data_IF_989366312102
#
_entry.id   IF_989366312102
#
_cell.length_a   1.000
_cell.length_b   1.000
_cell.length_c   1.000
_cell.angle_alpha   90.00
_cell.angle_beta   90.00
_cell.angle_gamma   90.00
#
_symmetry.space_group_name_H-M   'P 1'
#
loop_
_entity.id
_entity.type
_entity.pdbx_description
1 polymer ?
#
# COMPACT_ATOMS: atom_id res chain seq x y z
N UNK A 1 19.76 -18.02 5.94
CA UNK A 1 18.69 -17.55 5.34
C UNK A 1 20.01 -16.63 3.74
N UNK A 2 19.62 -17.94 2.90
CA UNK A 2 20.12 -17.21 1.40
C UNK A 2 19.29 -16.36 0.99
N UNK A 3 19.88 -15.25 0.39
CA UNK A 3 19.55 -13.76 0.13
C UNK A 3 19.30 -14.34 -1.20
N UNK A 4 17.93 -13.98 -1.81
CA UNK A 4 17.27 -14.18 -3.07
C UNK A 4 17.76 -13.51 -4.30
N UNK A 5 18.08 -12.32 -4.08
CA UNK A 5 18.27 -11.45 -4.88
C UNK A 5 19.77 -11.62 -5.85
N UNK A 6 20.60 -12.09 -5.07
CA UNK A 6 21.76 -12.63 -5.61
C UNK A 6 21.70 -13.81 -6.77
N UNK A 7 20.81 -14.15 -6.88
CA UNK A 7 20.40 -15.66 -7.28
C UNK A 7 19.40 -15.36 -8.62
N UNK A 8 19.31 -14.41 -8.57
CA UNK A 8 18.29 -13.62 -10.10
C UNK A 8 18.88 -12.51 -10.78
N UNK A 9 18.42 -12.74 -11.92
CA UNK A 9 18.96 -12.20 -12.67
C UNK A 9 19.03 -11.08 -12.88
N UNK A 10 19.90 -9.76 -13.95
CA UNK A 10 20.07 -8.70 -13.50
C UNK A 10 18.81 -7.73 -13.52
N UNK A 11 17.59 -8.43 -15.14
CA UNK A 11 16.87 -7.57 -15.70
C UNK A 11 15.84 -7.88 -14.47
N UNK A 12 15.39 -9.05 -13.96
CA UNK A 12 14.81 -9.61 -12.52
C UNK A 12 14.50 -8.81 -11.64
N UNK A 13 16.17 -7.94 -11.11
CA UNK A 13 16.36 -7.40 -10.24
C UNK A 13 15.78 -6.17 -10.20
N UNK A 14 15.86 -5.73 -11.44
CA UNK A 14 15.62 -4.36 -12.11
C UNK A 14 14.15 -4.40 -11.98
N UNK A 15 13.74 -5.25 -12.73
CA UNK A 15 11.88 -5.06 -12.94
C UNK A 15 11.06 -4.92 -11.17
N UNK A 16 11.87 -6.13 -10.34
CA UNK A 16 11.49 -5.87 -8.93
C UNK A 16 11.89 -4.74 -8.14
N UNK A 17 12.96 -3.94 -8.12
CA UNK A 17 13.26 -2.30 -7.71
C UNK A 17 12.13 -1.82 -8.51
N UNK A 18 12.10 -1.73 -9.64
CA UNK A 18 10.81 -0.93 -9.62
C UNK A 18 9.54 -0.85 -9.46
N UNK A 19 9.22 -1.91 -8.76
CA UNK A 19 7.83 -1.85 -7.79
C UNK A 19 8.38 -2.11 -6.16
N UNK A 20 9.44 -1.57 -5.83
CA UNK A 20 9.22 -1.28 -5.11
C UNK A 20 10.19 -2.97 -4.11
N UNK A 21 10.44 -3.97 -4.68
CA UNK A 21 10.74 -4.90 -4.14
C UNK A 21 12.31 -5.19 -3.70
N UNK A 22 12.69 -5.11 -2.37
CA UNK A 22 14.14 -5.42 -2.22
C UNK A 22 14.55 -6.15 -1.32
N UNK A 23 13.01 -6.86 -0.29
CA UNK A 23 13.22 -8.04 0.57
C UNK A 23 12.26 -9.26 -0.20
N UNK A 24 12.47 -10.40 0.40
CA UNK A 24 11.89 -11.26 0.09
C UNK A 24 10.14 -11.04 1.35
N UNK A 25 10.19 -10.26 2.03
CA UNK A 25 9.22 -10.08 2.65
C UNK A 25 8.15 -8.85 1.39
N UNK A 26 8.67 -8.61 0.69
CA UNK A 26 7.74 -7.85 0.32
C UNK A 26 7.34 -8.08 -0.95
N UNK A 27 7.24 -9.35 -1.25
CA UNK A 27 6.35 -10.57 -2.10
C UNK A 27 5.14 -10.87 -1.74
N UNK A 28 5.40 -11.01 0.07
CA UNK A 28 3.66 -10.73 0.42
C UNK A 28 2.87 -9.90 0.20
N UNK A 29 3.28 -8.56 -0.35
CA UNK A 29 2.46 -7.23 -0.83
C UNK A 29 1.75 -7.38 -2.07
N UNK A 30 2.70 -8.45 -2.77
CA UNK A 30 2.17 -8.26 -4.59
C UNK A 30 1.52 -9.94 -4.61
N UNK A 31 0.41 -9.54 -5.65
CA UNK A 31 -0.17 -11.04 -5.73
C UNK A 31 0.98 -11.54 -6.90
N UNK A 32 1.11 -13.10 -6.70
CA UNK A 32 2.00 -14.05 -7.98
C UNK A 32 1.29 -12.92 -9.43
N UNK A 33 0.05 -12.86 -9.70
CA UNK A 33 0.19 -12.47 -11.07
C UNK A 33 0.75 -10.84 -11.71
N UNK A 34 0.76 -9.91 -10.28
CA UNK A 34 1.41 -8.86 -10.25
C UNK A 34 3.06 -9.04 -11.04
N UNK A 35 3.54 -10.08 -9.85
CA UNK A 35 5.28 -10.38 -10.00
C UNK A 35 5.57 -11.08 -11.62
N UNK A 36 4.59 -12.19 -11.75
CA UNK A 36 4.52 -12.67 -12.98
C UNK A 36 4.64 -12.14 -14.45
N UNK A 37 3.74 -10.80 -14.10
CA UNK A 37 3.47 -9.82 -15.48
C UNK A 37 4.77 -9.08 -15.52
N UNK A 38 5.31 -8.91 -14.42
CA UNK A 38 6.80 -7.77 -14.28
C UNK A 38 7.49 -8.14 -15.79
N UNK A 39 7.73 -7.09 -16.61
CA UNK A 39 9.03 -7.01 -17.41
C UNK A 39 10.49 -7.70 -17.45
N UNK A 40 10.66 -8.95 -17.75
CA UNK A 40 11.86 -9.67 -17.36
C UNK A 40 11.91 -10.46 -15.88
N UNK A 41 10.81 -10.71 -15.96
CA UNK A 41 10.71 -11.90 -14.85
C UNK A 41 10.17 -13.18 -15.57
N UNK A 42 11.07 -14.33 -15.57
CA UNK A 42 10.62 -15.05 -16.43
C UNK A 42 9.92 -16.32 -15.20
N UNK A 43 9.70 -17.63 -16.21
CA UNK A 43 8.95 -18.96 -14.96
C UNK A 43 10.56 -19.19 -14.12
N UNK A 44 11.66 -19.45 -14.62
CA UNK A 44 12.47 -19.93 -13.47
C UNK A 44 12.75 -18.73 -12.14
N UNK A 45 12.86 -17.39 -12.48
CA UNK A 45 12.49 -16.72 -11.39
C UNK A 45 11.18 -16.55 -10.84
N UNK A 46 9.77 -17.12 -11.12
CA UNK A 46 8.86 -17.09 -10.78
C UNK A 46 8.93 -18.69 -9.72
N UNK A 47 9.79 -19.22 -9.96
CA UNK A 47 10.49 -20.87 -9.36
C UNK A 47 10.67 -20.45 -8.26
N UNK A 48 11.96 -19.64 -8.45
CA UNK A 48 12.95 -19.11 -7.37
C UNK A 48 12.49 -18.23 -6.06
N UNK A 49 11.50 -17.52 -6.57
CA UNK A 49 10.69 -16.83 -5.84
C UNK A 49 9.94 -17.63 -5.06
N UNK A 50 8.91 -18.47 -5.50
CA UNK A 50 8.24 -19.05 -4.86
C UNK A 50 9.28 -20.18 -3.40
N UNK A 51 9.98 -20.64 -3.98
CA UNK A 51 10.68 -21.59 -3.33
C UNK A 51 11.57 -21.04 -2.12
N UNK A 52 11.43 -19.41 -2.55
CA UNK A 52 12.49 -18.40 -1.47
C UNK A 52 10.75 -17.97 -0.10
N UNK A 53 9.68 -17.89 -1.01
CA UNK A 53 8.42 -17.84 -0.15
C UNK A 53 8.68 -18.95 1.21
N UNK A 54 8.15 -19.93 -0.04
CA UNK A 54 8.51 -21.12 1.40
C UNK A 54 8.88 -21.75 2.51
N UNK A 55 10.50 -21.35 1.52
CA UNK A 55 11.68 -21.64 3.03
C UNK A 55 11.35 -20.95 3.74
N UNK A 56 10.58 -19.33 3.72
CA UNK A 56 10.46 -18.57 4.88
C UNK A 56 8.85 -18.39 5.34
N UNK A 57 8.44 -19.04 4.99
CA UNK A 57 6.72 -19.50 5.21
C UNK A 57 6.23 -18.63 5.23
N UNK A 58 6.08 -18.07 4.07
CA UNK A 58 6.10 -16.19 3.25
C UNK A 58 4.95 -17.27 2.13
N UNK A 59 4.05 -16.26 1.57
CA UNK A 59 3.47 -16.18 0.44
C UNK A 59 2.97 -15.31 -0.39
N UNK A 60 2.85 -15.62 -1.59
CA UNK A 60 2.26 -13.86 -2.06
C UNK A 60 1.07 -14.08 -1.66
N UNK A 61 0.46 -12.21 -1.54
CA UNK A 61 -0.95 -11.97 -1.25
C UNK A 61 -1.91 -12.94 -2.03
N UNK A 62 -3.04 -13.35 -1.96
CA UNK A 62 -4.02 -13.61 -2.37
C UNK A 62 -4.51 -12.52 -3.09
N UNK A 63 -5.19 -13.13 -4.66
CA UNK A 63 -6.04 -11.83 -5.14
C UNK A 63 -7.50 -11.75 -4.29
N UNK A 64 -8.24 -13.16 -3.80
CA UNK A 64 -9.32 -12.67 -3.10
C UNK A 64 -9.20 -11.89 -1.77
N UNK A 65 -7.66 -11.61 -1.06
CA UNK A 65 -7.86 -11.12 -0.11
C UNK A 65 -8.13 -9.15 -0.25
N UNK A 66 -8.13 -8.99 -1.43
CA UNK A 66 -8.72 -7.52 -1.75
C UNK A 66 -9.88 -7.64 -2.76
N UNK A 67 -10.13 -8.59 -3.36
CA UNK A 67 -12.16 -8.56 -3.99
C UNK A 67 -13.05 -7.53 -3.46
N UNK A 68 -13.38 -7.03 -2.48
CA UNK A 68 -13.80 -6.05 -1.70
C UNK A 68 -13.76 -4.63 -2.17
N UNK A 69 -12.38 -4.47 -2.20
CA UNK A 69 -11.59 -3.09 -2.33
C UNK A 69 -11.87 -2.90 -3.95
N UNK A 70 -11.73 -4.20 -4.85
CA UNK A 70 -11.50 -4.29 -6.11
C UNK A 70 -12.85 -3.61 -6.86
N UNK A 71 -14.13 -4.36 -6.20
CA UNK A 71 -15.29 -4.44 -6.71
C UNK A 71 -15.50 -2.24 -5.95
N UNK A 72 -15.05 -2.20 -4.72
CA UNK A 72 -15.39 -0.55 -4.42
C UNK A 72 -14.50 0.07 -5.50
N UNK A 73 -13.28 -0.17 -5.91
CA UNK A 73 -12.27 0.86 -6.80
C UNK A 73 -13.53 0.60 -8.08
N UNK A 74 -14.11 -0.82 -8.93
CA UNK A 74 -14.61 -0.83 -9.98
C UNK A 74 -16.03 0.14 -9.52
N UNK A 75 -16.42 0.69 -8.55
CA UNK A 75 -17.63 1.30 -9.16
C UNK A 75 -17.67 2.84 -9.66
N UNK A 76 -16.42 3.16 -9.76
CA UNK A 76 -16.10 4.58 -10.20
C UNK A 76 -16.15 5.01 -11.78
N UNK A 77 -16.00 5.70 -12.64
CA UNK A 77 -15.62 6.05 -13.60
C UNK A 77 -13.84 6.26 -13.83
N UNK A 78 -13.34 5.88 -14.85
CA UNK A 78 -12.01 5.15 -15.05
C UNK A 78 -10.91 6.37 -14.66
N UNK A 79 -11.46 7.87 -14.81
CA UNK A 79 -10.42 9.11 -13.69
C UNK A 79 -10.04 8.77 -12.42
N UNK A 80 -11.18 8.54 -11.67
CA UNK A 80 -11.89 7.85 -10.36
C UNK A 80 -11.24 7.14 -10.16
N UNK A 81 -11.40 6.06 -10.42
CA UNK A 81 -10.66 4.68 -10.61
C UNK A 81 -9.19 4.47 -10.95
N UNK A 82 -8.57 5.14 -11.66
CA UNK A 82 -6.90 5.29 -11.74
C UNK A 82 -6.08 5.85 -10.62
N UNK A 83 -6.96 7.02 -10.36
CA UNK A 83 -6.61 7.95 -8.95
C UNK A 83 -6.51 6.70 -7.57
N UNK A 84 -7.75 6.24 -7.33
CA UNK A 84 -8.10 5.26 -5.83
C UNK A 84 -6.84 3.77 -6.44
N UNK A 85 -6.53 4.00 -7.46
CA UNK A 85 -5.82 2.55 -7.79
C UNK A 85 -4.06 3.05 -6.94
N UNK A 86 -3.73 4.38 -7.83
CA UNK A 86 -3.24 4.86 -7.47
C UNK A 86 -2.22 4.83 -5.95
N UNK A 87 -3.65 5.96 -5.58
CA UNK A 87 -3.73 6.09 -3.70
C UNK A 87 -3.36 4.67 -2.86
N UNK A 88 -3.67 3.13 -3.65
CA UNK A 88 -3.95 2.11 -2.69
C UNK A 88 -2.45 1.69 -2.93
N UNK A 89 -2.13 2.04 -4.37
CA UNK A 89 -0.71 1.13 -4.35
C UNK A 89 0.41 2.02 -3.33
N UNK A 90 0.39 3.46 -3.44
CA UNK A 90 1.10 4.49 -2.75
C UNK A 90 0.98 3.83 -1.01
N UNK A 91 -0.35 3.85 -0.88
CA UNK A 91 -0.10 3.44 0.41
C UNK A 91 0.21 2.09 1.28
N UNK A 92 0.25 0.82 0.15
CA UNK A 92 0.54 -0.18 0.22
C UNK A 92 2.16 -0.22 0.59
N UNK A 93 3.25 0.21 -0.19
CA UNK A 93 4.39 0.37 -0.22
C UNK A 93 4.97 1.18 0.75
N UNK A 94 4.00 1.94 1.63
CA UNK A 94 4.43 2.00 2.80
C UNK A 94 4.11 1.24 4.14
N UNK A 95 3.32 0.90 4.18
CA UNK A 95 2.93 -0.49 5.25
C UNK A 95 2.84 -1.82 4.15
N UNK A 96 4.31 -2.16 4.53
CA UNK A 96 4.39 -3.41 4.03
C UNK A 96 4.36 -4.71 4.72
N UNK A 97 4.04 -4.85 6.03
CA UNK A 97 2.80 -5.39 6.86
C UNK A 97 1.77 -5.75 7.08
N UNK A 98 1.29 -4.62 6.66
CA UNK A 98 -0.41 -4.17 6.26
C UNK A 98 -0.86 -5.44 5.48
N UNK A 99 -2.35 -5.28 6.55
CA UNK A 99 -3.65 -6.09 5.45
C UNK A 99 -4.52 -4.98 5.15
N UNK A 100 -5.10 -5.20 3.50
CA UNK A 100 -6.11 -5.04 3.42
C UNK A 100 -7.60 -5.33 3.39
N UNK A 101 -8.35 -3.94 4.03
CA UNK A 101 -9.71 -4.88 4.36
C UNK A 101 -10.46 -3.90 4.28
N UNK A 102 -11.73 -3.61 4.06
CA UNK A 102 -12.91 -2.95 4.09
C UNK A 102 -13.36 -2.94 5.78
N UNK A 103 -13.60 -1.53 5.94
CA UNK A 103 -13.82 -0.96 6.84
C UNK A 103 -15.14 0.24 7.35
N UNK A 104 -15.87 0.88 7.71
CA UNK A 104 -16.80 1.89 7.29
C UNK A 104 -17.06 2.27 5.80
N UNK A 105 -17.18 1.06 5.16
CA UNK A 105 -17.93 1.42 4.07
C UNK A 105 -16.23 1.70 2.83
N UNK A 106 -15.33 1.79 3.42
CA UNK A 106 -13.86 2.18 2.71
C UNK A 106 -13.07 1.62 2.68
N UNK A 107 -12.23 1.20 1.27
CA UNK A 107 -10.35 0.82 2.10
C UNK A 107 -10.10 1.23 2.88
N UNK A 108 -9.35 0.54 3.28
CA UNK A 108 -8.33 0.15 4.77
C UNK A 108 -7.14 -0.11 4.71
N UNK A 109 -6.41 -0.08 5.37
CA UNK A 109 -5.10 -0.75 5.72
C UNK A 109 -5.06 -0.23 7.27
N UNK A 110 -4.83 -2.37 7.26
CA UNK A 110 -4.67 -2.44 8.78
C UNK A 110 -3.30 -3.28 8.97
N UNK A 111 -2.83 -2.64 9.90
CA UNK A 111 -1.82 -3.02 11.17
C UNK A 111 -1.72 -2.84 12.84
N UNK A 112 -2.52 -4.34 13.54
CA UNK A 112 -2.46 -4.24 14.37
C UNK A 112 -4.08 -2.85 14.71
N UNK A 113 -4.35 -2.19 14.50
CA UNK A 113 -4.90 -1.00 14.00
C UNK A 113 -5.20 -0.84 12.58
N UNK A 114 -6.10 -0.05 12.49
CA UNK A 114 -6.69 0.96 11.07
C UNK A 114 -5.72 1.78 10.89
N UNK A 115 -4.39 1.73 10.34
CA UNK A 115 -3.45 2.76 10.08
C UNK A 115 -4.16 3.63 9.19
N UNK A 116 -5.11 3.62 7.76
CA UNK A 116 -5.46 4.63 6.95
C UNK A 116 -6.02 3.67 6.59
N UNK A 117 -7.79 5.16 6.44
CA UNK A 117 -8.41 4.61 4.83
C UNK A 117 -8.52 5.62 4.03
N UNK A 118 -8.85 5.19 2.55
CA UNK A 118 -9.10 6.05 1.47
C UNK A 118 -10.47 6.00 1.20
N UNK A 119 -11.12 6.39 0.12
CA UNK A 119 -12.28 6.86 -0.19
C UNK A 119 -11.98 7.74 -1.32
N UNK A 120 -13.09 7.21 -2.39
CA UNK A 120 -13.60 8.31 -4.05
C UNK A 120 -14.56 9.02 -3.31
N UNK A 121 -15.03 10.24 -3.84
CA UNK A 121 -16.36 10.74 -4.05
C UNK A 121 -16.73 11.33 -5.38
N UNK A 122 -17.78 12.12 -5.74
CA UNK A 122 -17.62 13.02 -6.74
C UNK A 122 -16.68 13.97 -7.13
N UNK A 123 -16.44 14.90 -5.99
CA UNK A 123 -15.41 15.79 -6.30
C UNK A 123 -14.02 15.72 -5.62
N UNK A 124 -13.86 15.22 -4.39
CA UNK A 124 -12.73 14.54 -4.17
C UNK A 124 -12.22 13.09 -3.96
N UNK A 125 -11.04 12.54 -3.62
CA UNK A 125 -10.54 11.84 -2.51
C UNK A 125 -10.62 12.12 -1.09
N UNK A 126 -11.09 11.12 -0.24
CA UNK A 126 -11.00 11.39 1.06
C UNK A 126 -9.78 10.49 1.68
N UNK A 127 -8.84 11.40 2.74
CA UNK A 127 -7.91 10.57 2.89
C UNK A 127 -7.87 10.50 4.55
N UNK A 128 -7.83 9.17 5.34
CA UNK A 128 -8.80 9.25 6.69
C UNK A 128 -7.72 8.98 7.63
N UNK A 129 -6.12 9.50 7.74
CA UNK A 129 -5.30 9.33 8.90
C UNK A 129 -5.67 9.47 10.11
N UNK A 130 -6.43 9.02 10.56
CA UNK A 130 -6.83 9.84 12.27
C UNK A 130 -6.56 11.00 12.59
N UNK A 131 -6.70 11.22 13.66
CA UNK A 131 -6.78 13.12 14.15
C UNK A 131 -5.21 12.97 14.36
N UNK A 132 -3.80 12.42 14.61
CA UNK A 132 -3.44 12.32 14.92
C UNK A 132 -1.97 12.58 13.87
N UNK A 133 -2.72 11.73 12.58
CA UNK A 133 -2.13 11.86 11.54
C UNK A 133 -2.43 13.07 9.94
N UNK A 134 -3.25 14.23 11.04
CA UNK A 134 -4.00 14.97 10.12
C UNK A 134 -3.22 16.40 11.05
N UNK A 135 -3.05 16.39 12.25
CA UNK A 135 -2.56 17.33 12.96
C UNK A 135 -0.96 17.21 13.01
N UNK A 136 -0.20 16.02 12.78
CA UNK A 136 1.32 16.18 12.90
C UNK A 136 1.52 16.85 11.34
N UNK A 137 1.00 17.14 10.59
CA UNK A 137 0.91 17.57 9.20
C UNK A 137 0.17 18.77 8.46
N UNK A 138 -0.43 19.48 9.55
CA UNK A 138 -1.20 20.45 9.43
C UNK A 138 -1.02 21.54 8.70
N UNK A 139 0.35 22.11 8.81
CA UNK A 139 1.05 23.26 7.86
C UNK A 139 1.07 22.75 6.21
N UNK A 140 0.93 21.34 6.08
CA UNK A 140 1.40 20.73 4.91
C UNK A 140 0.20 20.39 4.16
N UNK A 141 -1.30 20.21 4.61
CA UNK A 141 -2.23 20.09 4.26
C UNK A 141 -3.14 21.47 4.06
N UNK A 142 -2.86 22.71 4.85
CA UNK A 142 -3.48 23.76 4.86
C UNK A 142 -4.15 24.22 3.48
N UNK A 143 -3.60 24.14 2.53
CA UNK A 143 -3.99 24.30 0.97
C UNK A 143 -5.50 23.38 0.68
N UNK A 144 -5.54 22.47 1.41
CA UNK A 144 -6.65 21.24 0.72
C UNK A 144 -7.98 21.57 2.29
N UNK A 145 -8.68 20.76 1.83
CA UNK A 145 -10.35 21.20 2.56
C UNK A 145 -9.71 19.81 3.75
N UNK A 146 -9.73 19.83 5.07
CA UNK A 146 -9.76 18.77 5.75
C UNK A 146 -10.28 19.31 7.12
N UNK A 147 -10.66 18.00 8.11
CA UNK A 147 -11.41 18.18 9.28
C UNK A 147 -10.60 17.39 10.49
N UNK A 148 -10.51 16.85 11.48
CA UNK A 148 -9.91 16.47 12.57
C UNK A 148 -9.17 15.23 12.19
N UNK A 149 -10.17 14.71 11.26
CA UNK A 149 -9.52 12.94 10.65
C UNK A 149 -9.71 12.94 9.09
N UNK A 150 -9.61 13.69 8.44
CA UNK A 150 -9.98 13.80 7.17
C UNK A 150 -8.94 14.60 6.62
N UNK A 151 -9.00 14.72 4.91
CA UNK A 151 -7.96 15.21 4.17
C UNK A 151 -8.64 15.07 2.90
N UNK A 152 -9.19 16.16 2.32
CA UNK A 152 -10.11 15.85 1.02
C UNK A 152 -8.83 16.90 -0.19
N UNK A 153 -8.67 15.80 -1.21
CA UNK A 153 -7.67 15.78 -2.49
C UNK A 153 -8.80 16.50 -3.44
N UNK A 154 -8.64 17.63 -4.02
CA UNK A 154 -9.69 17.92 -5.52
C UNK A 154 -9.79 16.89 -6.54
N UNK A 155 -10.36 16.32 -6.83
CA UNK A 155 -10.55 15.28 -8.06
C UNK A 155 -9.80 15.94 -9.39
N UNK A 156 -9.74 17.20 -9.55
CA UNK A 156 -9.26 17.67 -10.91
C UNK A 156 -7.61 18.65 -10.78
N UNK A 157 -7.04 17.77 -9.43
CA UNK A 157 -5.76 17.92 -9.32
C UNK A 157 -4.81 16.61 -9.08
N UNK A 158 -3.77 16.93 -9.31
CA UNK A 158 -2.36 15.94 -9.10
C UNK A 158 -2.65 15.31 -7.86
N UNK A 159 -2.53 14.28 -7.60
CA UNK A 159 -2.55 13.72 -6.63
C UNK A 159 -1.36 13.67 -6.02
N UNK A 160 -1.35 14.46 -4.79
CA UNK A 160 -0.16 15.08 -3.94
C UNK A 160 0.99 13.39 -3.23
N UNK A 161 1.48 12.64 -3.90
CA UNK A 161 1.99 11.24 -3.79
C UNK A 161 2.87 11.54 -2.21
N UNK A 162 3.62 12.39 -2.24
CA UNK A 162 4.50 12.65 -1.31
C UNK A 162 3.94 13.06 -0.07
N UNK A 163 3.05 13.43 0.04
CA UNK A 163 2.40 13.84 1.00
C UNK A 163 1.42 12.60 1.28
N UNK A 164 0.71 11.81 0.90
CA UNK A 164 -0.01 10.78 0.96
C UNK A 164 1.15 9.32 1.72
N UNK A 165 2.47 9.52 1.24
CA UNK A 165 3.92 8.47 1.72
C UNK A 165 3.92 9.65 3.18
N UNK A 166 4.08 11.30 3.48
CA UNK A 166 4.69 11.06 4.75
C UNK A 166 3.46 11.14 5.58
N UNK A 167 2.28 11.13 5.23
CA UNK A 167 0.83 10.74 6.31
C UNK A 167 0.90 9.76 6.60
N UNK A 168 1.08 8.15 5.90
CA UNK A 168 1.42 6.80 5.82
C UNK A 168 2.31 6.55 6.98
N UNK A 169 3.20 6.78 6.52
CA UNK A 169 4.80 6.55 7.30
C UNK A 169 4.61 7.14 8.63
N UNK A 170 3.92 8.20 9.13
CA UNK A 170 3.93 8.65 10.34
C UNK A 170 2.93 7.57 10.71
N UNK A 171 1.76 7.95 10.53
CA UNK A 171 0.69 6.60 10.83
C UNK A 171 1.49 5.53 11.17
N UNK A 172 2.25 4.82 10.25
CA UNK A 172 2.55 3.35 10.65
C UNK A 172 3.46 3.60 11.59
N UNK A 173 4.41 4.47 11.53
CA UNK A 173 5.57 4.52 13.05
C UNK A 173 4.92 4.92 14.13
N UNK A 174 3.57 5.44 14.17
CA UNK A 174 3.09 5.85 15.58
C UNK A 174 2.22 4.47 16.00
N UNK A 175 1.61 4.00 15.37
CA UNK A 175 1.54 2.44 15.63
C UNK A 175 2.54 1.58 16.00
N UNK A 176 3.75 1.64 15.25
CA UNK A 176 4.95 0.45 15.48
C UNK A 176 5.25 1.38 16.83
N UNK A 177 5.27 1.97 17.47
CA UNK A 177 5.95 2.71 18.92
C UNK A 177 4.58 2.24 19.94
N UNK A 178 3.82 2.28 19.59
CA UNK A 178 2.70 1.82 20.57
C UNK A 178 2.63 0.37 20.80
N UNK A 179 2.85 -0.57 19.59
CA UNK A 179 3.09 -1.83 19.99
C UNK A 179 4.67 -2.07 20.83
N UNK A 180 5.70 -1.56 20.86
CA UNK A 180 6.80 -1.68 21.64
C UNK A 180 6.83 -1.21 22.82
N UNK A 181 5.76 -0.16 23.30
CA UNK A 181 5.55 0.14 24.75
C UNK A 181 4.40 -0.29 24.84
N UNK A 182 3.84 -1.48 24.65
CA UNK A 182 2.59 -2.25 25.00
C UNK A 182 3.43 -3.76 25.85
N UNK A 183 4.84 -4.17 24.98
CA UNK A 183 5.54 -5.14 25.06
C UNK A 183 6.45 -4.92 25.61
N UNK A 184 6.84 -3.91 26.43
CA UNK A 184 7.97 -3.54 27.44
C UNK A 184 7.40 -3.06 28.72
#
# INVERSE_FOLDING_TARGET
MTDLFPMISAPAQRALSSVGIKTIIDFTYHTRFEIENLHGIGKKVMILIEKHLESSNLKFMNETDNQEIDEYIERFDDKIKSKLKEIRRTIRTCIPCGKEKMAYGMPTYYYHENVIHFAGYANHFGLYPNPSGVLNLEKEIDKYKWSKGAIQFPIDEELPIELIIRITEYRIKEVMNKILREES
#
